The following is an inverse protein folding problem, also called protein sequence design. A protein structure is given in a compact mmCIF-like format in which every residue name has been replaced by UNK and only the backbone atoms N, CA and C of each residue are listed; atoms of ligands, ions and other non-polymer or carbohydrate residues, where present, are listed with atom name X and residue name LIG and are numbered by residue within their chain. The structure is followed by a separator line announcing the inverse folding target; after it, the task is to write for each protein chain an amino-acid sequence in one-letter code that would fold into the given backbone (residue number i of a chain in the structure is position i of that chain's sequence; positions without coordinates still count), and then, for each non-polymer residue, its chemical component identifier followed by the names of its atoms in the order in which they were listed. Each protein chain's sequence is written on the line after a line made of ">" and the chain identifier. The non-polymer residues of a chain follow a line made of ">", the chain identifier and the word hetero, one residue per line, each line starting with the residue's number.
data_IF_450992589037
#
_entry.id   IF_450992589037
#
_cell.length_a   1.000
_cell.length_b   1.000
_cell.length_c   1.000
_cell.angle_alpha   90.00
_cell.angle_beta   90.00
_cell.angle_gamma   90.00
#
_symmetry.space_group_name_H-M   'P 1'
#
loop_
_entity.id
_entity.type
_entity.pdbx_description
1 polymer ?
#
# COMPACT_ATOMS: atom_id res chain seq x y z
N UNK A 1 3.22 17.28 20.84
CA UNK A 1 4.11 15.51 20.49
C UNK A 1 3.36 14.48 20.78
N UNK A 2 3.46 14.69 22.40
CA UNK A 2 3.18 13.24 23.01
C UNK A 2 2.40 12.60 22.49
N UNK A 3 1.17 13.29 22.22
CA UNK A 3 -0.34 12.84 21.71
C UNK A 3 -0.06 11.96 20.64
N UNK A 4 0.28 12.19 19.66
CA UNK A 4 0.93 11.69 18.33
C UNK A 4 1.39 9.93 18.43
N UNK A 5 2.46 10.75 18.94
CA UNK A 5 3.28 9.39 19.45
C UNK A 5 2.24 8.28 20.08
N UNK A 6 1.77 8.68 21.13
CA UNK A 6 1.09 7.79 22.01
C UNK A 6 -0.48 7.38 21.19
N UNK A 7 -1.11 8.27 20.23
CA UNK A 7 -1.55 7.28 18.97
C UNK A 7 -1.07 6.47 18.08
N UNK A 8 0.15 6.98 17.43
CA UNK A 8 0.75 6.00 16.87
C UNK A 8 1.15 4.47 17.49
N UNK A 9 1.54 4.92 18.91
CA UNK A 9 2.08 3.14 19.03
C UNK A 9 0.31 2.27 19.59
N UNK A 10 -0.75 3.68 20.03
CA UNK A 10 -1.95 2.37 19.83
C UNK A 10 -2.42 1.94 18.77
N UNK A 11 -2.14 2.97 17.27
CA UNK A 11 -2.46 2.41 16.42
C UNK A 11 -1.59 1.04 15.39
N UNK A 12 -0.80 1.62 15.67
CA UNK A 12 0.75 0.78 15.20
C UNK A 12 0.42 -1.00 14.67
N UNK A 13 -0.18 -1.64 15.85
CA UNK A 13 -0.16 -3.37 16.21
C UNK A 13 -1.60 -3.47 15.37
N UNK A 14 -2.37 -2.65 14.99
CA UNK A 14 -3.84 -2.53 14.10
C UNK A 14 -3.39 -2.61 12.58
N UNK A 15 -2.74 -1.59 12.45
CA UNK A 15 -2.26 -1.11 10.79
C UNK A 15 -1.13 -2.21 10.48
N UNK A 16 -0.48 -3.19 11.59
CA UNK A 16 0.33 -3.86 11.22
C UNK A 16 -0.11 -5.39 10.97
N UNK A 17 -1.63 -5.87 11.84
CA UNK A 17 -2.16 -6.69 11.62
C UNK A 17 -3.24 -7.05 9.75
N UNK A 18 -3.76 -5.58 9.63
CA UNK A 18 -4.60 -5.11 8.86
C UNK A 18 -3.36 -5.69 7.31
N UNK A 19 -1.65 -4.92 7.49
CA UNK A 19 -1.27 -5.22 6.65
C UNK A 19 -0.62 -6.72 6.25
N UNK A 20 -0.77 -7.71 7.30
CA UNK A 20 -0.59 -8.87 6.49
C UNK A 20 -1.93 -9.92 6.72
N UNK A 21 -2.71 -9.12 6.87
CA UNK A 21 -4.05 -9.66 5.91
C UNK A 21 -3.90 -9.39 4.81
N UNK A 22 -4.47 -8.13 4.33
CA UNK A 22 -4.27 -7.70 3.08
C UNK A 22 -3.45 -8.50 2.30
N UNK A 23 -2.60 -8.78 2.56
CA UNK A 23 -1.40 -9.86 1.77
C UNK A 23 -2.09 -11.68 1.42
N UNK A 24 -2.84 -11.38 2.41
CA UNK A 24 -3.46 -13.22 2.75
C UNK A 24 -4.96 -13.69 1.63
N UNK A 25 -5.88 -12.54 2.36
CA UNK A 25 -7.52 -12.68 2.04
C UNK A 25 -7.77 -12.40 1.13
N UNK A 26 -7.35 -11.04 0.68
CA UNK A 26 -8.00 -10.13 -0.28
C UNK A 26 -8.19 -10.53 -1.70
N UNK A 27 -9.67 -10.23 -2.53
CA UNK A 27 -9.93 -10.79 -3.29
C UNK A 27 -9.30 -9.35 -4.71
N UNK A 28 -9.78 -8.56 -4.07
CA UNK A 28 -9.31 -7.67 -5.43
C UNK A 28 -8.83 -6.22 -4.33
N UNK A 29 -8.08 -5.90 -5.05
CA UNK A 29 -7.50 -4.08 -4.33
C UNK A 29 -6.99 -3.47 -5.24
N UNK A 30 -7.58 -2.05 -4.93
CA UNK A 30 -7.11 -0.78 -5.65
C UNK A 30 -5.72 -0.05 -4.79
N UNK A 31 -5.10 -0.18 -6.39
CA UNK A 31 -3.67 0.85 -5.63
C UNK A 31 -3.34 1.86 -6.69
N UNK A 32 -3.00 2.72 -5.23
CA UNK A 32 -2.34 4.11 -6.11
C UNK A 32 -1.21 4.76 -5.10
N UNK A 33 -0.88 5.58 -5.85
CA UNK A 33 0.53 6.00 -5.50
C UNK A 33 0.63 7.62 -4.96
N UNK A 34 0.64 8.91 -4.46
CA UNK A 34 0.69 10.06 -4.56
C UNK A 34 1.84 10.97 -4.00
N UNK A 35 2.46 12.09 -5.06
CA UNK A 35 3.13 12.78 -3.98
C UNK A 35 3.41 13.04 -2.93
N UNK A 36 3.75 13.05 -1.90
CA UNK A 36 3.71 13.62 -0.36
C UNK A 36 4.73 13.99 0.24
N UNK A 37 4.91 15.51 0.02
CA UNK A 37 6.27 16.09 0.25
C UNK A 37 6.04 16.73 2.35
N UNK A 38 7.17 15.78 2.68
CA UNK A 38 7.38 15.89 3.93
C UNK A 38 8.58 16.78 4.48
N UNK A 39 8.34 17.31 5.03
CA UNK A 39 9.38 18.92 4.97
C UNK A 39 10.07 19.47 4.28
N UNK A 40 9.77 19.18 2.71
CA UNK A 40 10.14 19.88 1.51
C UNK A 40 11.36 18.80 1.32
N UNK A 41 11.05 17.04 1.52
CA UNK A 41 11.44 15.96 0.41
C UNK A 41 10.71 15.37 0.13
N UNK A 42 10.65 15.18 -1.41
CA UNK A 42 9.34 14.34 -2.21
C UNK A 42 9.50 12.94 -1.13
N UNK A 43 8.00 12.51 -0.44
CA UNK A 43 7.85 10.85 -0.20
C UNK A 43 6.96 10.74 -1.63
N UNK A 44 6.18 9.62 -0.68
CA UNK A 44 5.42 9.02 -1.41
C UNK A 44 4.29 8.27 -0.47
N UNK A 45 3.18 9.02 -0.83
CA UNK A 45 1.86 7.76 -0.08
C UNK A 45 1.15 7.10 -1.00
N UNK A 46 1.73 5.79 -0.46
CA UNK A 46 0.95 4.15 -1.21
C UNK A 46 -0.32 4.41 -0.79
N UNK A 47 -1.81 3.99 -1.42
CA UNK A 47 -2.64 3.61 -0.74
C UNK A 47 -3.36 1.93 -1.16
N UNK A 48 -3.60 1.37 0.07
CA UNK A 48 -3.98 -0.05 -1.16
C UNK A 48 -5.60 0.06 -0.56
N UNK A 49 -6.64 -0.05 -0.85
CA UNK A 49 -7.97 -0.41 -0.58
C UNK A 49 -8.70 -1.31 -1.07
N UNK A 50 -9.82 -1.50 -0.68
CA UNK A 50 -10.66 -2.36 -1.13
C UNK A 50 -12.59 -1.62 0.00
N UNK A 51 -13.45 -2.70 -0.40
CA UNK A 51 -15.09 -2.29 -0.17
C UNK A 51 -14.70 -2.08 1.69
N UNK A 52 -13.74 -2.72 2.11
CA UNK A 52 -14.01 -2.57 3.87
C UNK A 52 -12.58 -1.87 4.49
N UNK A 53 -11.74 -1.91 3.56
CA UNK A 53 -10.16 -0.72 4.18
C UNK A 53 -9.92 -0.09 3.32
N UNK A 54 -9.01 0.89 4.04
CA UNK A 54 -8.25 1.66 3.29
C UNK A 54 -7.10 1.85 3.66
N UNK A 55 -5.60 1.02 3.74
CA UNK A 55 -4.37 1.96 4.17
C UNK A 55 -3.40 2.42 3.36
N UNK A 56 -3.33 3.10 4.37
CA UNK A 56 -1.82 4.42 3.82
C UNK A 56 -0.63 3.72 3.83
N UNK A 57 0.52 3.65 3.15
CA UNK A 57 1.62 3.48 3.57
C UNK A 57 2.70 4.48 3.20
N UNK A 58 3.32 5.16 3.81
CA UNK A 58 4.55 6.10 3.60
C UNK A 58 5.54 5.37 3.23
N UNK A 59 6.45 5.72 2.07
CA UNK A 59 7.64 5.30 1.61
C UNK A 59 8.41 6.32 0.28
N UNK A 60 9.80 5.77 0.37
CA UNK A 60 10.64 6.48 0.11
C UNK A 60 10.50 6.73 -1.84
N UNK A 61 9.83 5.74 -2.27
CA UNK A 61 9.56 5.65 -3.64
C UNK A 61 7.84 5.46 -4.19
N UNK A 62 8.24 5.71 -5.34
CA UNK A 62 7.00 5.09 -6.22
C UNK A 62 7.09 4.26 -6.59
N UNK A 63 8.52 2.69 -6.79
CA UNK A 63 8.90 1.76 -7.19
C UNK A 63 8.24 0.37 -6.96
N UNK A 64 8.25 -0.63 -7.98
CA UNK A 64 8.06 -1.68 -7.75
C UNK A 64 8.44 -2.49 -6.55
N UNK A 65 9.38 -1.92 -5.94
CA UNK A 65 10.22 -2.27 -4.31
C UNK A 65 9.00 -2.28 -3.19
N UNK A 66 8.07 -0.62 -3.02
CA UNK A 66 7.20 -0.49 -2.56
C UNK A 66 5.73 -1.33 -2.64
N UNK A 67 5.71 -1.68 -4.05
CA UNK A 67 4.36 -2.63 -3.89
C UNK A 67 4.64 -4.10 -3.33
N UNK A 68 5.96 -4.57 -4.01
CA UNK A 68 6.28 -5.94 -3.43
C UNK A 68 6.51 -5.77 -1.93
N UNK A 69 6.78 -4.51 -1.29
CA UNK A 69 7.10 -5.16 0.27
C UNK A 69 5.80 -5.00 0.76
N UNK A 70 4.62 -4.51 0.38
CA UNK A 70 3.47 -4.48 0.97
C UNK A 70 2.84 -5.77 0.18
N UNK A 71 2.86 -6.49 -0.62
CA UNK A 71 1.78 -7.37 -1.17
C UNK A 71 2.43 -8.34 -1.62
N UNK A 72 3.68 -8.63 -1.47
CA UNK A 72 4.65 -9.44 -1.48
C UNK A 72 5.08 -9.92 -3.33
N UNK A 73 5.71 -11.00 -3.45
CA UNK A 73 6.73 -11.14 -4.76
C UNK A 73 5.35 -11.50 -5.73
N UNK A 74 4.15 -12.07 -5.28
CA UNK A 74 3.03 -12.54 -6.34
C UNK A 74 1.47 -11.98 -4.85
N UNK A 75 0.87 -11.14 -5.97
CA UNK A 75 -0.63 -10.99 -5.74
C UNK A 75 -1.71 -12.49 -5.98
N UNK A 76 -2.36 -12.86 -5.30
CA UNK A 76 -3.77 -13.87 -5.46
C UNK A 76 -4.71 -13.46 -5.64
N UNK A 77 -5.03 -11.96 -6.03
CA UNK A 77 -6.50 -11.27 -5.86
C UNK A 77 -5.92 -11.00 -7.10
N UNK A 78 -7.31 -9.47 -7.27
CA UNK A 78 -7.36 -8.83 -8.82
C UNK A 78 -6.26 -7.42 -8.15
N UNK A 79 -5.36 -6.89 -9.11
CA UNK A 79 -5.06 -5.74 -8.65
C UNK A 79 -5.54 -4.83 -9.68
N UNK A 80 -5.91 -3.48 -9.42
CA UNK A 80 -6.64 -2.50 -10.14
C UNK A 80 -5.88 -1.51 -9.72
N UNK A 81 -5.21 -0.98 -10.86
CA UNK A 81 -4.38 -0.30 -10.57
C UNK A 81 -4.59 1.01 -11.45
N UNK A 82 -3.85 2.25 -11.77
CA UNK A 82 -3.41 3.00 -13.23
C UNK A 82 -2.42 2.63 -13.75
N UNK A 83 -2.44 2.75 -15.10
CA UNK A 83 -1.40 2.11 -16.37
C UNK A 83 0.43 2.75 -15.57
N UNK A 84 0.09 3.10 -14.92
CA UNK A 84 1.95 3.23 -14.12
C UNK A 84 3.21 2.37 -14.47
N UNK A 85 3.73 2.43 -15.10
CA UNK A 85 4.97 1.07 -15.49
C UNK A 85 5.31 0.28 -14.40
N UNK A 86 5.01 0.83 -13.10
CA UNK A 86 5.43 -0.33 -11.72
C UNK A 86 4.39 -1.25 -11.46
N UNK A 87 3.70 -1.15 -12.37
CA UNK A 87 2.47 -2.82 -12.07
C UNK A 87 2.45 -3.48 -12.93
N UNK A 88 3.03 -3.14 -14.34
CA UNK A 88 3.33 -4.00 -15.52
C UNK A 88 4.20 -5.08 -15.19
N UNK A 89 3.82 -6.52 -15.33
CA UNK A 89 4.58 -7.36 -14.90
C UNK A 89 4.89 -7.96 -13.81
N UNK A 90 4.06 -6.95 -12.58
CA UNK A 90 3.76 -7.22 -11.22
C UNK A 90 2.82 -8.98 -11.30
N UNK A 91 3.20 -10.23 -10.66
CA UNK A 91 3.06 -11.04 -10.94
C UNK A 91 1.50 -11.27 -9.80
N UNK A 92 0.39 -10.99 -10.85
CA UNK A 92 -1.36 -11.27 -10.42
C UNK A 92 -2.12 -12.15 -10.96
N UNK A 93 -2.72 -12.67 -10.09
CA UNK A 93 -4.04 -13.62 -11.14
C UNK A 93 -5.03 -12.61 -11.81
N UNK A 94 -4.98 -11.63 -11.75
CA UNK A 94 -5.72 -10.70 -12.78
C UNK A 94 -5.09 -9.22 -12.50
N UNK A 95 -5.11 -8.41 -13.42
CA UNK A 95 -5.09 -7.00 -13.44
C UNK A 95 -6.12 -6.44 -14.43
N UNK A 96 -6.69 -5.37 -13.76
CA UNK A 96 -7.68 -4.46 -14.29
C UNK A 96 -6.96 -2.97 -14.62
N UNK A 97 -6.75 -2.21 -15.13
CA UNK A 97 -6.01 -0.76 -16.05
C UNK A 97 -7.01 -0.13 -16.03
#
# INVERSE_FOLDING_TARGET
>A
VNTNQRVELAIKPHVEQLSEWVKTEQPSIHVDETPWPVKGIKEWLWVFSNRDFCLFRAADTRGRVELESQLGSKYRGVLSSDDLNVYNGYPVSAQQK
#
